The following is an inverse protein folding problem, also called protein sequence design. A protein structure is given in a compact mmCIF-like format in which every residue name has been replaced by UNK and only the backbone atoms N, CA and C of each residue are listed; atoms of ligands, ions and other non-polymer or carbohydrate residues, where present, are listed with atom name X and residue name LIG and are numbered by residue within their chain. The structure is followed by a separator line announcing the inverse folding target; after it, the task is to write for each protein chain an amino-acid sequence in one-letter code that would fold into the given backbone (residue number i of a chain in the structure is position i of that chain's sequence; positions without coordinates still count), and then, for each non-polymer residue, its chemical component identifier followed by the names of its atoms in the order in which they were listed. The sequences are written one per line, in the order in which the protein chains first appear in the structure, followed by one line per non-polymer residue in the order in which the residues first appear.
data_IF_735492631665
#
_entry.id   IF_735492631665
#
_cell.length_a   1.000
_cell.length_b   1.000
_cell.length_c   1.000
_cell.angle_alpha   90.00
_cell.angle_beta   90.00
_cell.angle_gamma   90.00
#
_symmetry.space_group_name_H-M   'P 1'
#
loop_
_entity.id
_entity.type
_entity.pdbx_description
1 polymer ?
#
# COMPACT_ATOMS: atom_id res chain seq x y z
N UNK A 1 6.50 -69.33 8.40
CA UNK A 1 6.18 -68.47 6.74
C UNK A 1 5.71 -67.63 7.62
N UNK A 2 4.61 -67.53 8.52
CA UNK A 2 3.59 -66.70 8.54
C UNK A 2 4.01 -64.88 9.57
N UNK A 3 5.29 -65.34 9.78
CA UNK A 3 6.08 -63.84 10.46
C UNK A 3 6.58 -63.23 9.33
N UNK A 4 7.31 -63.46 8.66
CA UNK A 4 7.46 -62.70 7.05
C UNK A 4 6.03 -62.19 6.33
N UNK A 5 5.21 -62.75 6.06
CA UNK A 5 4.08 -61.93 5.80
C UNK A 5 3.51 -60.80 6.22
N UNK A 6 3.34 -61.35 8.01
CA UNK A 6 2.96 -60.24 8.75
C UNK A 6 4.01 -58.69 8.76
N UNK A 7 5.11 -59.12 8.69
CA UNK A 7 6.29 -57.86 7.99
C UNK A 7 5.89 -57.19 7.23
N UNK A 8 5.48 -57.58 5.99
CA UNK A 8 5.55 -57.30 4.64
C UNK A 8 4.24 -56.13 4.69
N UNK A 9 3.02 -57.04 5.34
CA UNK A 9 1.71 -56.45 5.68
C UNK A 9 1.96 -54.70 6.51
N UNK A 10 2.80 -54.50 7.20
CA UNK A 10 2.90 -53.68 8.64
C UNK A 10 3.94 -52.38 7.39
N UNK A 11 4.95 -52.98 6.93
CA UNK A 11 5.00 -52.04 5.74
C UNK A 11 4.74 -51.55 4.90
N UNK A 12 3.53 -51.95 4.17
CA UNK A 12 2.46 -51.38 3.19
C UNK A 12 1.64 -50.28 3.91
N UNK A 13 1.30 -50.39 5.15
CA UNK A 13 0.42 -49.40 5.85
C UNK A 13 1.07 -48.06 5.75
N UNK A 14 2.56 -48.30 6.02
CA UNK A 14 3.10 -46.80 6.23
C UNK A 14 3.63 -45.96 4.76
N UNK A 15 3.02 -46.76 4.28
CA UNK A 15 3.49 -45.63 2.54
C UNK A 15 1.51 -45.01 1.99
N UNK A 16 1.18 -45.38 3.18
CA UNK A 16 -0.60 -44.77 2.43
C UNK A 16 -0.67 -43.45 2.98
N UNK A 17 0.29 -42.73 4.11
CA UNK A 17 -0.02 -41.20 4.52
C UNK A 17 1.13 -40.40 3.55
N UNK A 18 0.75 -39.94 2.71
CA UNK A 18 1.35 -39.06 2.16
C UNK A 18 0.79 -38.14 1.31
N UNK A 19 -0.85 -37.30 1.66
CA UNK A 19 -0.46 -35.89 0.74
C UNK A 19 0.27 -35.11 0.63
N UNK A 20 1.42 -35.48 0.33
CA UNK A 20 2.79 -34.58 0.28
C UNK A 20 2.83 -33.66 -1.24
N UNK A 21 1.75 -34.12 -1.82
CA UNK A 21 1.92 -33.60 -3.69
C UNK A 21 0.70 -33.48 -3.62
N UNK A 22 -0.71 -33.03 -2.77
CA UNK A 22 -1.82 -33.19 -3.16
C UNK A 22 -1.56 -31.39 -3.65
N UNK A 23 -2.20 -30.99 -4.43
CA UNK A 23 -1.75 -28.73 -4.44
C UNK A 23 -2.89 -28.58 -4.33
N UNK A 24 -2.02 -27.18 -3.91
CA UNK A 24 -2.77 -26.07 -2.87
C UNK A 24 -3.77 -25.95 -3.61
N UNK A 25 -5.41 -26.00 -3.21
CA UNK A 25 -6.27 -25.21 -3.99
C UNK A 25 -5.70 -23.94 -4.22
N UNK A 26 -5.49 -23.40 -5.47
CA UNK A 26 -4.97 -22.18 -5.65
C UNK A 26 -6.20 -21.20 -5.47
N UNK A 27 -5.68 -20.01 -4.57
CA UNK A 27 -6.49 -18.98 -4.30
C UNK A 27 -7.16 -18.61 -5.37
N UNK A 28 -8.56 -18.59 -5.27
CA UNK A 28 -9.50 -17.83 -6.15
C UNK A 28 -8.84 -16.46 -6.06
N UNK A 29 -8.98 -15.72 -7.67
CA UNK A 29 -8.43 -14.40 -7.79
C UNK A 29 -8.76 -13.55 -6.69
N UNK A 30 -8.35 -12.87 -5.88
CA UNK A 30 -8.24 -11.88 -5.16
C UNK A 30 -8.86 -10.50 -5.87
N UNK A 31 -10.09 -9.98 -6.08
CA UNK A 31 -10.55 -8.89 -6.83
C UNK A 31 -10.73 -8.67 -7.92
N UNK A 32 -12.05 -7.70 -8.33
CA UNK A 32 -12.20 -7.48 -9.92
C UNK A 32 -10.95 -6.70 -10.15
N UNK A 33 -10.08 -6.19 -11.03
CA UNK A 33 -8.84 -5.71 -11.22
C UNK A 33 -9.60 -3.87 -11.14
N UNK A 34 -9.18 -3.13 -10.41
CA UNK A 34 -9.74 -2.22 -9.75
C UNK A 34 -8.89 -1.13 -10.23
N UNK A 35 -7.53 -1.37 -10.99
CA UNK A 35 -7.10 -0.87 -11.98
C UNK A 35 -6.98 0.16 -13.20
N UNK A 36 -7.32 1.35 -12.94
CA UNK A 36 -7.42 2.18 -14.15
C UNK A 36 -5.81 2.58 -15.05
N UNK A 37 -6.07 2.44 -15.67
CA UNK A 37 -4.77 2.97 -16.70
C UNK A 37 -4.32 4.13 -16.45
N UNK A 38 -3.53 5.02 -15.95
CA UNK A 38 -3.15 6.23 -15.21
C UNK A 38 -3.27 7.41 -16.47
N UNK A 39 -3.34 7.25 -17.47
CA UNK A 39 -3.49 8.36 -18.64
C UNK A 39 -3.70 9.71 -17.99
N UNK A 40 -4.24 10.15 -17.19
CA UNK A 40 -4.02 11.62 -16.58
C UNK A 40 -3.60 11.54 -15.07
N UNK A 41 -2.75 12.94 -14.52
CA UNK A 41 -2.57 13.11 -13.29
C UNK A 41 -3.68 12.39 -12.33
N UNK A 42 -4.97 13.02 -12.43
CA UNK A 42 -6.53 12.32 -11.73
C UNK A 42 -6.63 11.05 -11.19
N UNK A 43 -6.40 10.15 -12.26
CA UNK A 43 -6.18 8.69 -12.69
C UNK A 43 -5.22 8.14 -11.73
N UNK A 44 -3.95 8.72 -11.60
CA UNK A 44 -3.21 8.05 -11.02
C UNK A 44 -3.26 8.90 -9.50
N UNK A 45 -4.14 9.53 -9.02
CA UNK A 45 -4.77 9.82 -7.47
C UNK A 45 -5.77 8.89 -7.12
N UNK A 46 -6.49 8.79 -8.17
CA UNK A 46 -7.97 7.50 -8.14
C UNK A 46 -7.56 6.42 -8.25
N UNK A 47 -6.41 6.28 -8.56
CA UNK A 47 -5.35 4.52 -8.16
C UNK A 47 -5.12 4.50 -6.70
N UNK A 48 -4.54 5.45 -6.47
CA UNK A 48 -3.96 5.82 -5.33
C UNK A 48 -4.87 5.63 -3.87
N UNK A 49 -6.18 6.27 -3.90
CA UNK A 49 -7.17 6.42 -3.49
C UNK A 49 -7.92 4.91 -3.48
N UNK A 50 -7.75 4.06 -4.23
CA UNK A 50 -8.40 2.55 -5.09
C UNK A 50 -8.03 1.56 -4.29
N UNK A 51 -6.46 1.81 -3.89
CA UNK A 51 -5.80 1.00 -3.18
C UNK A 51 -6.21 1.13 -1.63
N UNK A 52 -6.17 2.00 -1.21
CA UNK A 52 -6.96 2.08 0.19
C UNK A 52 -8.34 1.09 0.52
N UNK A 53 -9.06 1.72 -0.39
CA UNK A 53 -10.04 1.23 -0.52
C UNK A 53 -10.54 -0.46 -0.61
N UNK A 54 -9.64 -0.60 -1.55
CA UNK A 54 -9.30 -2.36 -1.75
C UNK A 54 -8.38 -3.29 -0.67
N UNK A 55 -7.25 -2.08 -0.15
CA UNK A 55 -6.26 -2.86 0.59
C UNK A 55 -5.48 -3.69 0.03
N UNK A 56 -4.87 -2.92 -1.18
CA UNK A 56 -4.01 -3.76 -2.15
C UNK A 56 -3.03 -3.13 -2.12
N UNK A 57 -1.64 -3.16 -1.38
CA UNK A 57 -0.63 -2.86 -1.31
C UNK A 57 0.12 -2.53 -3.14
N UNK A 58 0.00 -4.10 -3.67
CA UNK A 58 0.41 -3.71 -5.23
C UNK A 58 0.05 -2.78 -5.91
N UNK A 59 -1.56 -2.37 -5.68
CA UNK A 59 -1.59 -1.46 -6.75
C UNK A 59 -1.20 0.06 -5.72
N UNK A 60 -1.03 -0.04 -4.76
CA UNK A 60 -0.59 0.88 -4.12
C UNK A 60 0.86 1.38 -4.37
N UNK A 61 1.65 0.32 -4.54
CA UNK A 61 3.32 0.95 -4.67
C UNK A 61 3.18 1.10 -6.48
N UNK A 62 2.80 0.09 -7.35
CA UNK A 62 2.62 0.24 -8.76
C UNK A 62 2.70 1.87 -9.28
N UNK A 63 1.52 2.74 -8.52
CA UNK A 63 1.05 3.97 -8.81
C UNK A 63 2.46 4.68 -8.42
N UNK A 64 3.37 4.58 -7.99
CA UNK A 64 4.76 5.48 -7.11
C UNK A 64 5.67 5.23 -8.39
N UNK A 65 6.73 6.25 -8.16
CA UNK A 65 7.66 5.90 -9.25
C UNK A 65 9.01 5.63 -7.99
N UNK A 66 10.11 5.11 -8.71
CA UNK A 66 11.13 4.24 -8.40
C UNK A 66 12.04 5.59 -6.98
N UNK A 67 11.87 6.92 -7.64
CA UNK A 67 12.63 7.93 -6.86
C UNK A 67 11.16 8.24 -5.68
N UNK A 68 10.47 7.98 -5.27
CA UNK A 68 8.92 8.30 -4.63
C UNK A 68 10.02 8.98 -3.24
N UNK A 69 9.16 9.84 -2.68
CA UNK A 69 9.53 10.25 -1.78
C UNK A 69 8.35 10.95 -0.81
N UNK A 70 8.58 10.24 0.40
CA UNK A 70 7.26 11.31 1.59
C UNK A 70 8.29 12.09 2.51
N UNK A 71 7.43 13.38 2.58
CA UNK A 71 8.09 14.45 3.39
C UNK A 71 6.56 14.29 4.82
N UNK A 72 7.35 14.08 5.68
CA UNK A 72 6.30 14.05 6.79
C UNK A 72 6.02 15.81 7.73
N UNK A 73 4.56 16.02 8.21
CA UNK A 73 4.64 17.00 8.22
C UNK A 73 5.53 17.40 9.69
N UNK A 74 6.04 18.68 9.58
CA UNK A 74 7.33 19.12 10.03
C UNK A 74 7.26 19.15 11.52
N UNK A 75 6.28 19.51 12.38
CA UNK A 75 5.99 19.55 13.71
C UNK A 75 5.91 18.04 14.55
N UNK A 76 5.31 16.92 13.32
CA UNK A 76 5.12 15.79 14.20
C UNK A 76 6.67 14.67 13.63
N UNK A 77 7.42 15.46 12.75
CA UNK A 77 8.89 15.35 12.36
C UNK A 77 10.13 15.61 13.43
N UNK A 78 9.37 16.31 14.35
CA UNK A 78 10.14 16.81 15.18
C UNK A 78 10.86 15.92 16.39
N UNK A 79 11.53 15.35 16.93
CA UNK A 79 11.54 14.68 17.46
C UNK A 79 11.03 12.51 17.64
N UNK A 80 10.88 12.47 16.06
CA UNK A 80 10.86 11.28 15.28
C UNK A 80 11.96 10.50 15.68
N UNK A 81 13.09 10.69 16.04
CA UNK A 81 14.39 10.41 16.03
C UNK A 81 14.80 10.17 14.55
N UNK A 82 14.59 11.48 13.60
CA UNK A 82 14.57 11.03 12.12
C UNK A 82 14.24 9.92 11.20
N UNK A 83 13.00 9.37 11.46
CA UNK A 83 12.57 8.58 10.91
C UNK A 83 11.90 9.20 9.19
N UNK A 84 11.32 9.93 9.36
CA UNK A 84 10.78 10.81 8.28
C UNK A 84 11.84 11.41 7.45
N UNK A 85 13.14 11.30 7.99
CA UNK A 85 14.38 11.95 7.30
C UNK A 85 14.60 10.79 5.95
N UNK A 86 14.65 11.45 4.65
CA UNK A 86 14.97 10.08 3.17
C UNK A 86 13.36 9.01 2.99
N UNK A 87 12.33 9.70 3.76
CA UNK A 87 11.58 8.09 3.50
C UNK A 87 11.13 8.09 2.08
N UNK A 88 11.62 6.88 1.83
CA UNK A 88 11.85 6.80 0.01
C UNK A 88 10.83 5.22 -0.05
N UNK A 89 10.69 5.04 -1.53
CA UNK A 89 9.47 4.27 -1.67
C UNK A 89 9.63 2.47 -0.98
N UNK A 90 10.95 2.18 -0.69
CA UNK A 90 11.08 1.30 0.13
C UNK A 90 10.51 1.23 1.88
N UNK A 91 10.56 2.31 2.52
CA UNK A 91 9.89 2.47 3.78
C UNK A 91 8.45 2.93 3.35
N UNK A 92 8.08 3.23 2.55
CA UNK A 92 6.31 3.07 1.41
C UNK A 92 5.97 2.02 1.66
N UNK A 93 6.99 1.08 1.00
CA UNK A 93 6.52 -0.30 0.61
C UNK A 93 5.80 -1.00 2.17
N UNK A 94 6.84 -1.15 2.76
CA UNK A 94 6.78 -1.50 4.19
C UNK A 94 5.88 -1.13 4.87
N UNK A 95 5.54 0.61 5.01
CA UNK A 95 4.43 1.36 5.98
C UNK A 95 2.93 0.35 5.26
N UNK A 96 2.85 0.68 4.04
CA UNK A 96 1.47 0.42 3.43
C UNK A 96 1.21 -1.49 3.76
N UNK A 97 2.01 -2.30 3.77
CA UNK A 97 1.91 -3.43 3.76
C UNK A 97 1.08 -4.02 5.30
N UNK A 98 1.92 -3.36 6.28
CA UNK A 98 1.88 -3.21 7.55
C UNK A 98 0.57 -2.55 7.99
N UNK A 99 0.27 -1.44 7.37
CA UNK A 99 -1.44 -1.02 7.21
C UNK A 99 -2.14 -1.54 6.91
N UNK A 100 -2.08 -2.50 5.43
CA UNK A 100 -3.10 -3.36 5.16
C UNK A 100 -3.56 -4.55 5.75
N UNK A 101 -2.11 -5.35 6.49
CA UNK A 101 -2.34 -6.18 7.10
C UNK A 101 -2.93 -5.89 8.48
N UNK A 102 -2.63 -4.97 8.60
CA UNK A 102 -3.09 -4.42 10.45
C UNK A 102 -4.31 -4.93 10.98
N UNK A 103 -5.85 -5.21 9.99
CA UNK A 103 -6.70 -5.65 9.97
C UNK A 103 -7.38 -4.36 10.82
N UNK A 104 -6.54 -2.83 10.63
CA UNK A 104 -7.91 -2.27 10.98
C UNK A 104 -8.09 -1.57 9.98
N UNK A 105 -9.50 -0.76 9.90
CA UNK A 105 -10.07 -0.14 9.29
C UNK A 105 -9.59 0.84 8.97
N UNK A 106 -8.81 0.92 7.75
CA UNK A 106 -8.20 2.63 6.94
C UNK A 106 -9.17 2.75 5.85
N UNK A 107 -9.81 4.20 5.66
CA UNK A 107 -10.00 4.97 4.69
C UNK A 107 -9.82 6.28 4.50
N UNK A 108 -9.66 6.38 2.55
CA UNK A 108 -8.82 7.71 2.47
C UNK A 108 -10.05 8.67 1.47
N UNK A 109 -10.40 9.72 2.48
CA UNK A 109 -11.20 10.28 1.54
C UNK A 109 -10.04 11.99 1.38
N UNK A 110 -10.43 12.62 -0.31
CA UNK A 110 -9.74 13.38 -0.53
C UNK A 110 -10.80 14.03 -1.08
N UNK A 111 -10.87 15.64 -0.86
CA UNK A 111 -11.65 16.86 -1.23
C UNK A 111 -10.98 17.95 -1.30
N UNK A 112 -12.08 18.64 -2.25
CA UNK A 112 -11.23 20.07 -2.46
C UNK A 112 -9.94 20.26 -3.11
N UNK A 113 -9.97 19.86 -4.53
CA UNK A 113 -8.21 19.81 -5.21
C UNK A 113 -7.85 21.48 -5.77
N UNK A 114 -6.59 21.68 -5.24
CA UNK A 114 -6.38 22.87 -6.45
C UNK A 114 -5.09 21.80 -7.53
N UNK A 115 -5.65 22.40 -8.36
CA UNK A 115 -4.28 21.92 -9.35
C UNK A 115 -3.65 22.30 -9.97
N UNK A 116 -2.22 22.68 -9.99
CA UNK A 116 -1.51 23.43 -10.90
C UNK A 116 -0.88 22.10 -11.90
N UNK A 117 -0.75 22.20 -12.95
CA UNK A 117 -0.29 21.32 -13.99
C UNK A 117 0.55 21.59 -15.34
N UNK A 118 1.47 20.87 -15.86
CA UNK A 118 1.96 21.18 -17.16
C UNK A 118 2.14 20.10 -17.76
N UNK A 119 2.22 19.71 -19.00
CA UNK A 119 2.22 18.34 -19.69
C UNK A 119 3.07 17.25 -19.57
N UNK A 120 4.13 17.76 -18.12
CA UNK A 120 4.47 16.45 -17.84
C UNK A 120 4.65 16.11 -15.98
N UNK A 121 4.59 17.49 -15.40
CA UNK A 121 3.98 17.80 -14.16
C UNK A 121 2.51 17.96 -13.55
N UNK A 122 2.28 17.89 -12.70
CA UNK A 122 0.91 17.95 -11.81
C UNK A 122 1.40 18.00 -10.46
N UNK A 123 0.59 19.06 -9.71
CA UNK A 123 0.33 19.12 -8.23
C UNK A 123 -0.63 19.44 -7.98
N UNK A 124 -1.35 18.51 -6.83
CA UNK A 124 -2.90 18.56 -6.45
C UNK A 124 -2.59 18.85 -4.56
N UNK A 125 -3.09 19.92 -4.14
CA UNK A 125 -3.60 20.00 -2.64
C UNK A 125 -5.42 19.43 -2.08
N UNK A 126 -4.95 18.62 -1.49
CA UNK A 126 -6.15 18.09 -0.92
C UNK A 126 -6.66 18.11 0.49
N UNK A 127 -7.29 18.46 0.62
CA UNK A 127 -7.95 17.90 2.16
C UNK A 127 -8.32 16.54 2.43
N UNK A 128 -7.49 16.12 3.25
CA UNK A 128 -7.71 14.69 3.47
C UNK A 128 -8.51 14.25 4.51
N UNK A 129 -8.93 13.07 5.19
CA UNK A 129 -9.45 12.28 6.47
C UNK A 129 -9.26 11.28 5.82
N UNK A 130 -7.94 10.43 7.42
CA UNK A 130 -7.81 8.92 6.86
C UNK A 130 -8.77 8.66 8.32
N UNK A 131 -9.29 7.73 8.40
CA UNK A 131 -10.50 6.99 9.42
C UNK A 131 -9.75 5.79 9.54
N UNK A 132 -9.20 6.35 11.26
CA UNK A 132 -8.32 5.02 11.95
C UNK A 132 -8.81 5.19 13.09
N UNK A 133 -8.41 4.43 14.26
CA UNK A 133 -8.59 4.06 15.79
C UNK A 133 -8.89 5.96 16.05
N UNK A 134 -8.27 6.97 15.46
CA UNK A 134 -8.09 8.26 15.59
C UNK A 134 -8.43 8.55 14.13
N UNK A 135 -9.34 9.50 14.07
CA UNK A 135 -9.19 10.10 12.73
C UNK A 135 -8.14 11.44 12.76
N UNK A 136 -7.37 10.78 11.42
CA UNK A 136 -6.26 11.97 11.14
C UNK A 136 -6.95 12.92 10.01
N UNK A 137 -6.50 14.07 9.61
CA UNK A 137 -7.10 15.04 8.92
C UNK A 137 -6.00 16.15 8.61
N UNK A 138 -6.21 16.76 7.21
CA UNK A 138 -4.64 17.82 7.61
C UNK A 138 -5.16 18.23 5.74
N UNK A 139 -3.77 18.40 5.40
CA UNK A 139 -3.37 18.76 3.87
C UNK A 139 -2.67 18.39 3.33
N UNK A 140 -2.87 17.24 2.13
CA UNK A 140 -1.45 17.25 1.30
C UNK A 140 -1.27 17.75 0.04
N UNK A 141 0.07 17.45 -0.06
CA UNK A 141 0.72 17.92 -1.55
C UNK A 141 1.26 16.25 -2.34
N UNK A 142 0.15 16.06 -3.60
CA UNK A 142 0.80 15.22 -4.45
C UNK A 142 1.47 15.94 -5.48
N UNK A 143 2.77 15.31 -5.68
CA UNK A 143 3.54 16.05 -7.03
C UNK A 143 3.93 14.59 -8.08
N UNK A 144 3.13 14.79 -9.28
CA UNK A 144 2.84 13.64 -10.01
C UNK A 144 3.73 14.18 -11.32
N UNK A 145 4.10 13.15 -12.24
CA UNK A 145 5.54 13.23 -13.18
C UNK A 145 4.55 12.38 -14.70
N UNK A 146 4.43 12.50 -15.30
CA UNK A 146 4.09 11.76 -16.56
C UNK A 146 5.68 10.97 -16.93
N UNK A 147 5.57 9.55 -17.85
CA UNK A 147 6.61 9.60 -18.36
C UNK A 147 6.26 9.15 -19.83
N UNK A 148 7.46 8.86 -20.72
CA UNK A 148 7.82 8.75 -22.10
C UNK A 148 6.49 8.12 -22.55
N UNK A 149 5.63 7.57 -22.05
CA UNK A 149 4.58 6.34 -22.73
C UNK A 149 3.32 7.58 -22.17
N UNK A 150 3.37 8.87 -21.40
CA UNK A 150 2.28 9.31 -20.91
C UNK A 150 1.29 8.67 -19.90
N UNK A 151 2.24 8.01 -19.37
CA UNK A 151 1.48 7.38 -17.84
C UNK A 151 1.66 8.36 -16.66
N UNK A 152 1.02 8.46 -15.88
CA UNK A 152 1.58 9.39 -14.60
C UNK A 152 1.34 8.46 -13.68
N UNK A 153 2.30 9.14 -12.61
CA UNK A 153 2.96 8.88 -11.56
C UNK A 153 2.82 9.29 -10.75
N UNK A 154 3.01 9.07 -9.22
CA UNK A 154 3.21 9.87 -7.78
C UNK A 154 4.17 9.97 -7.83
N UNK A 155 5.16 10.88 -7.81
CA UNK A 155 6.51 11.28 -7.36
C UNK A 155 6.85 11.57 -6.03
N UNK A 156 6.18 12.22 -5.45
CA UNK A 156 6.38 12.42 -3.89
C UNK A 156 5.29 13.41 -3.57
N UNK A 157 4.76 12.62 -2.21
CA UNK A 157 3.88 13.06 -1.38
C UNK A 157 3.75 13.55 -0.29
N UNK A 158 3.42 14.99 0.45
CA UNK A 158 3.90 15.66 1.36
C UNK A 158 2.71 15.98 2.00
N UNK A 159 2.75 15.83 3.93
CA UNK A 159 1.70 16.21 4.77
C UNK A 159 2.10 17.57 5.10
N UNK A 160 1.21 18.42 4.93
CA UNK A 160 0.82 19.59 5.64
C UNK A 160 0.65 19.80 6.81
N UNK A 161 0.44 18.84 7.28
CA UNK A 161 -0.74 18.95 8.98
C UNK A 161 -2.08 19.35 8.34
N UNK A 162 -2.65 19.58 9.62
CA UNK A 162 -3.60 20.42 9.62
C UNK A 162 -3.95 20.65 11.38
N UNK A 163 -5.45 20.57 11.91
CA UNK A 163 -5.50 21.24 13.35
C UNK A 163 -6.06 19.75 14.63
N UNK A 164 -6.07 18.69 13.43
CA UNK A 164 -5.91 17.23 13.86
C UNK A 164 -4.59 16.61 13.89
N UNK A 165 -4.67 15.03 14.53
CA UNK A 165 -3.87 13.79 13.78
C UNK A 165 -3.71 14.39 12.80
N UNK A 166 -1.85 14.05 12.62
CA UNK A 166 -1.53 14.35 10.74
C UNK A 166 -1.73 12.54 10.48
N UNK A 167 -1.19 12.72 9.24
CA UNK A 167 -0.98 11.10 8.65
C UNK A 167 0.35 10.42 8.71
N UNK A 168 1.39 11.69 9.10
CA UNK A 168 2.15 11.31 9.62
C UNK A 168 2.44 10.63 10.66
N UNK A 169 1.84 11.27 11.79
CA UNK A 169 1.50 10.98 13.42
C UNK A 169 1.02 9.17 13.00
N UNK A 170 0.02 8.91 12.00
CA UNK A 170 -0.89 7.95 11.93
C UNK A 170 0.44 7.10 11.18
N UNK A 171 1.60 7.23 10.39
CA UNK A 171 2.81 6.74 9.72
C UNK A 171 3.82 5.79 10.67
N UNK A 172 3.89 6.15 11.85
CA UNK A 172 4.28 5.87 13.14
C UNK A 172 3.78 4.51 14.06
N UNK A 173 2.80 4.49 13.75
CA UNK A 173 2.00 3.22 13.94
C UNK A 173 2.89 1.96 13.46
N UNK A 174 2.81 2.12 11.82
CA UNK A 174 2.86 1.04 11.10
C UNK A 174 4.24 1.03 10.27
N UNK A 175 5.05 2.03 10.70
CA UNK A 175 6.50 1.68 9.94
C UNK A 175 7.50 0.77 10.47
#
# INVERSE_FOLDING_TARGET
MGSKIVIILLVLTFFSGCTLFSPRESESPQGDDFWITPFSPSIAVENFVNSFNYKDPTNYVRILTDSFQFTGYAPDTFGSGGLFQNWDLSQEEDYIERLFDSGDSVSLLLIDSLKDSSNYSAQFYYSYTVHHQNTAQGLLLFSLVSDFSEMWYINKIEDLGGTSVSWTELRKYYY
#
